data_IF_993841798299
#
_entry.id   IF_993841798299
#
_cell.length_a   1.000
_cell.length_b   1.000
_cell.length_c   1.000
_cell.angle_alpha   90.00
_cell.angle_beta   90.00
_cell.angle_gamma   90.00
#
_symmetry.space_group_name_H-M   'P 1'
#
loop_
_entity.id
_entity.type
_entity.pdbx_description
1 polymer ?
#
# COMPACT_ATOMS: atom_id res chain seq x y z
N UNK A 1 -11.39 14.56 7.34
CA UNK A 1 -10.76 15.18 8.67
C UNK A 1 -9.71 14.67 8.51
N UNK A 2 -9.29 13.21 8.33
CA UNK A 2 -8.27 12.82 9.15
C UNK A 2 -6.53 13.13 7.76
N UNK A 3 -6.96 12.75 6.40
CA UNK A 3 -6.09 13.55 5.37
C UNK A 3 -5.42 14.90 5.47
N UNK A 4 -5.75 15.66 5.60
CA UNK A 4 -5.65 17.06 6.20
C UNK A 4 -4.56 16.79 7.03
N UNK A 5 -4.80 16.55 8.42
CA UNK A 5 -4.26 16.33 9.50
C UNK A 5 -2.93 15.57 9.06
N UNK A 6 -2.51 14.39 8.57
CA UNK A 6 -1.61 13.31 7.78
C UNK A 6 -0.53 14.64 6.88
N UNK A 7 -1.24 15.19 5.73
CA UNK A 7 -0.34 15.97 5.14
C UNK A 7 0.09 17.15 6.20
N UNK A 8 -0.50 17.79 6.95
CA UNK A 8 0.29 18.84 7.84
C UNK A 8 1.03 18.21 8.66
N UNK A 9 1.03 16.74 8.89
CA UNK A 9 2.22 16.00 9.54
C UNK A 9 3.62 16.05 9.54
N UNK A 10 3.15 15.32 7.70
CA UNK A 10 3.83 15.30 6.81
C UNK A 10 4.68 16.39 6.17
N UNK A 11 4.49 17.65 6.23
CA UNK A 11 5.20 19.02 5.98
C UNK A 11 5.72 19.26 7.21
N UNK A 12 5.48 19.26 8.14
CA UNK A 12 5.96 19.40 9.75
C UNK A 12 7.39 18.62 9.71
N UNK A 13 7.05 17.19 9.60
CA UNK A 13 8.01 15.90 9.73
C UNK A 13 9.44 16.19 8.81
N UNK A 14 8.52 16.21 7.51
CA UNK A 14 9.63 16.20 6.42
C UNK A 14 10.14 17.34 5.98
N UNK A 15 9.94 18.61 6.72
CA UNK A 15 10.52 19.29 6.30
C UNK A 15 11.88 19.29 7.19
N UNK A 16 11.84 18.64 8.35
CA UNK A 16 13.14 18.15 9.63
C UNK A 16 13.87 17.10 9.15
N UNK A 17 12.78 15.96 8.41
CA UNK A 17 14.09 14.88 8.29
C UNK A 17 14.52 14.46 6.57
N UNK A 18 13.46 15.32 6.07
CA UNK A 18 13.70 15.15 4.17
C UNK A 18 12.89 14.01 3.60
N UNK A 19 12.34 12.82 4.16
CA UNK A 19 12.11 11.81 4.50
C UNK A 19 10.39 11.70 5.27
N UNK A 20 9.32 11.16 4.67
CA UNK A 20 8.22 10.89 6.04
C UNK A 20 7.61 9.74 5.23
N UNK A 21 7.79 8.67 6.88
CA UNK A 21 7.32 7.33 6.07
C UNK A 21 5.80 7.29 7.51
N UNK A 22 5.17 6.37 7.03
CA UNK A 22 3.76 6.25 7.24
C UNK A 22 3.31 5.23 7.27
N UNK A 23 2.28 4.18 8.05
CA UNK A 23 1.60 2.90 7.62
C UNK A 23 0.49 3.58 6.85
N UNK A 24 -0.05 2.48 6.24
CA UNK A 24 -1.47 2.72 4.99
C UNK A 24 -2.26 3.11 6.58
N UNK A 25 -2.31 4.22 6.78
CA UNK A 25 -3.65 4.39 7.85
C UNK A 25 -5.33 4.54 8.32
N UNK A 26 -5.49 4.03 6.29
CA UNK A 26 -6.59 4.21 5.55
C UNK A 26 -7.38 3.09 5.01
N UNK A 27 -8.80 2.71 5.27
CA UNK A 27 -9.38 2.07 4.82
C UNK A 27 -9.30 1.72 3.33
N UNK A 28 -8.52 2.19 2.45
CA UNK A 28 -8.91 2.60 1.24
C UNK A 28 -7.74 3.05 0.69
N UNK A 29 -6.79 1.90 -0.39
CA UNK A 29 -5.45 2.46 -1.12
C UNK A 29 -5.86 3.61 -2.08
N UNK A 30 -7.45 3.89 -2.46
CA UNK A 30 -7.81 4.81 -3.52
C UNK A 30 -7.67 6.44 -2.53
N UNK A 31 -7.78 6.19 -1.29
CA UNK A 31 -7.56 7.06 -0.30
C UNK A 31 -6.25 7.34 -0.18
N UNK A 32 -5.27 6.80 0.26
CA UNK A 32 -4.45 6.59 0.18
C UNK A 32 -3.77 7.13 -0.31
N UNK A 33 -3.87 7.30 -2.42
CA UNK A 33 -3.42 7.44 -3.28
C UNK A 33 -3.99 8.68 -4.08
N UNK A 34 -5.28 9.41 -3.16
CA UNK A 34 -5.73 10.59 -2.99
C UNK A 34 -4.58 11.67 -2.53
N UNK A 35 -4.40 11.05 -1.02
CA UNK A 35 -3.25 11.43 -0.30
C UNK A 35 -1.73 11.94 -0.46
N UNK A 36 -1.04 10.64 -1.69
CA UNK A 36 -0.34 11.19 -1.99
C UNK A 36 -0.52 11.86 -3.18
N UNK A 37 -1.30 11.50 -4.09
CA UNK A 37 -1.88 13.19 -4.80
C UNK A 37 -1.29 14.45 -4.52
N UNK A 38 -1.83 14.67 -3.33
CA UNK A 38 -1.57 15.72 -2.42
C UNK A 38 -0.26 16.26 -2.04
N UNK A 39 -0.14 15.24 -1.31
CA UNK A 39 1.64 14.98 -1.07
C UNK A 39 2.33 15.71 -1.87
N UNK A 40 2.25 14.67 -3.40
CA UNK A 40 3.00 15.34 -4.49
C UNK A 40 2.90 16.82 -5.16
N UNK A 41 1.44 17.47 -4.79
CA UNK A 41 1.36 18.38 -4.89
C UNK A 41 2.22 19.74 -4.08
N UNK A 42 2.99 19.28 -2.75
CA UNK A 42 3.11 20.01 -2.03
C UNK A 42 4.78 19.52 -2.33
N UNK A 43 5.10 18.87 -3.19
CA UNK A 43 6.49 19.05 -3.21
C UNK A 43 6.92 17.58 -2.68
N UNK A 44 6.40 16.86 -2.49
CA UNK A 44 6.95 14.88 -1.65
C UNK A 44 7.00 14.27 -3.19
N UNK A 45 7.41 12.81 -2.82
CA UNK A 45 7.46 12.07 -3.82
C UNK A 45 6.76 10.70 -3.29
N UNK A 46 5.44 9.82 -3.47
CA UNK A 46 6.12 8.45 -3.18
C UNK A 46 6.83 7.42 -3.50
N UNK A 47 7.90 6.96 -2.64
CA UNK A 47 9.08 6.85 -3.20
C UNK A 47 8.65 4.39 -2.84
N UNK A 48 7.75 4.47 -2.38
CA UNK A 48 7.19 2.88 -2.38
C UNK A 48 7.40 2.76 -0.90
N UNK A 49 7.48 1.37 -0.50
CA UNK A 49 7.62 0.38 0.76
C UNK A 49 8.98 1.27 1.30
N UNK A 50 9.01 1.59 3.16
CA UNK A 50 10.43 2.07 3.44
C UNK A 50 11.22 0.50 3.52
N UNK A 51 12.47 1.21 3.36
CA UNK A 51 13.55 0.31 3.53
C UNK A 51 14.80 0.58 4.88
N UNK A 52 15.06 -0.80 5.04
CA UNK A 52 15.78 -0.65 6.20
C UNK A 52 14.66 -0.96 7.50
N UNK A 53 13.35 -1.54 7.58
CA UNK A 53 12.32 -2.00 7.97
C UNK A 53 12.22 -3.25 8.40
N UNK A 54 11.91 -4.17 9.34
CA UNK A 54 11.41 -5.43 9.40
C UNK A 54 10.36 -5.53 8.33
N UNK A 55 10.89 -6.45 7.24
CA UNK A 55 9.40 -7.05 6.11
C UNK A 55 8.35 -7.75 6.53
N UNK A 56 8.17 -7.79 8.20
CA UNK A 56 7.18 -8.63 8.64
C UNK A 56 6.03 -7.34 9.46
N UNK A 57 6.66 -6.63 9.13
CA UNK A 57 6.31 -5.11 10.08
C UNK A 57 4.49 -5.27 9.27
N UNK A 58 3.20 -5.19 10.16
CA UNK A 58 2.37 -5.00 9.63
C UNK A 58 1.24 -3.99 10.34
N UNK A 59 1.01 -3.15 9.73
CA UNK A 59 0.81 -2.73 8.21
C UNK A 59 2.35 -1.82 7.86
N UNK A 60 2.73 -2.54 6.24
CA UNK A 60 3.89 -2.24 5.98
C UNK A 60 3.96 -0.44 5.69
N UNK A 61 5.00 -0.01 6.29
CA UNK A 61 5.54 1.42 5.91
C UNK A 61 5.37 2.13 4.87
N UNK A 62 4.98 3.15 4.08
CA UNK A 62 5.37 3.46 2.92
C UNK A 62 5.89 4.68 3.23
N UNK A 63 6.90 5.41 2.34
CA UNK A 63 7.66 6.55 2.23
C UNK A 63 7.24 7.32 1.18
N UNK A 64 7.55 8.42 1.59
CA UNK A 64 7.18 9.87 1.02
C UNK A 64 8.64 10.55 1.08
N UNK A 65 9.63 11.06 -0.14
CA UNK A 65 10.81 11.65 0.12
C UNK A 65 10.50 13.11 -0.38
N UNK A 66 10.94 14.29 0.41
CA UNK A 66 10.75 15.39 -0.27
C UNK A 66 12.03 15.28 -1.23
N UNK A 67 11.23 16.71 -2.29
CA UNK A 67 11.60 16.97 -3.88
C UNK A 67 12.67 18.27 -3.55
N UNK A 68 13.75 18.25 -4.33
CA UNK A 68 14.91 19.43 -3.80
C UNK A 68 13.72 20.48 -3.77
N UNK A 69 12.97 20.76 -4.90
CA UNK A 69 11.83 22.37 -5.43
C UNK A 69 10.56 22.34 -4.17
N UNK A 70 10.48 21.11 -3.55
CA UNK A 70 9.45 20.67 -2.51
C UNK A 70 8.88 22.10 -2.10
N UNK A 71 9.99 23.57 -1.27
CA UNK A 71 9.15 24.57 -0.81
C UNK A 71 8.50 25.35 -1.65
N UNK A 72 9.30 25.68 -2.90
CA UNK A 72 8.35 26.20 -4.22
C UNK A 72 7.48 25.44 -4.22
N UNK A 73 7.16 24.53 -4.71
CA UNK A 73 5.77 23.77 -5.26
C UNK A 73 4.72 23.89 -3.72
N UNK A 74 4.92 24.14 -2.62
CA UNK A 74 4.28 24.17 -1.44
C UNK A 74 4.17 25.47 -1.67
N UNK A 75 4.99 26.46 -2.12
CA UNK A 75 4.44 27.90 -1.59
C UNK A 75 3.31 28.20 -3.35
N UNK A 76 3.44 27.44 -4.29
CA UNK A 76 2.75 27.71 -5.22
C UNK A 76 1.46 26.93 -5.13
N UNK A 77 1.59 26.12 -4.52
CA UNK A 77 0.23 25.38 -4.20
C UNK A 77 -0.67 25.82 -3.24
N UNK A 78 0.32 26.27 -2.61
CA UNK A 78 -0.79 27.14 -1.25
C UNK A 78 -1.30 28.16 -1.71
N UNK A 79 -0.64 28.95 -2.81
CA UNK A 79 -1.38 30.25 -3.66
C UNK A 79 -2.63 29.72 -4.36
N UNK A 80 -2.42 29.22 -4.66
CA UNK A 80 -3.41 28.32 -6.01
C UNK A 80 -4.52 27.51 -4.89
N UNK A 81 -4.39 26.78 -4.32
CA UNK A 81 -5.48 26.35 -2.93
C UNK A 81 -5.07 27.17 -1.59
N UNK A 82 -5.76 27.94 -1.30
CA UNK A 82 -5.59 29.04 -0.32
C UNK A 82 -6.35 28.15 0.25
N UNK A 83 -5.95 27.77 1.67
CA UNK A 83 -6.77 27.11 3.04
C UNK A 83 -6.61 25.57 3.00
N UNK A 84 -6.07 25.06 1.57
CA UNK A 84 -5.50 23.64 1.86
C UNK A 84 -5.81 22.66 2.92
N UNK A 85 -4.86 23.65 3.88
CA UNK A 85 -4.71 22.58 4.96
C UNK A 85 -5.53 22.90 6.35
N UNK A 86 -6.60 23.78 5.80
CA UNK A 86 -7.10 24.36 7.01
C UNK A 86 -9.06 24.07 6.71
N UNK A 87 -9.10 23.70 5.41
CA UNK A 87 -10.42 23.21 5.06
C UNK A 87 -10.81 23.48 3.87
N UNK A 88 -10.22 24.14 3.06
CA UNK A 88 -10.32 24.95 2.21
C UNK A 88 -10.32 24.02 0.65
N UNK A 89 -10.42 24.41 -0.39
CA UNK A 89 -10.17 22.81 -1.80
C UNK A 89 -9.04 22.18 -1.61
N UNK A 90 -8.80 21.19 -1.98
CA UNK A 90 -7.42 20.29 -1.89
C UNK A 90 -6.90 20.40 -3.29
N UNK A 91 -5.82 20.26 -3.56
CA UNK A 91 -5.21 20.57 -5.35
C UNK A 91 -5.99 18.90 -6.12
N UNK A 92 -6.93 19.28 -7.25
CA UNK A 92 -7.42 17.92 -8.35
C UNK A 92 -8.36 17.57 -7.49
N UNK A 93 -8.76 18.36 -6.34
CA UNK A 93 -9.97 17.16 -5.27
C UNK A 93 -11.20 18.07 -5.60
N UNK A 94 -12.23 17.87 -5.49
CA UNK A 94 -13.85 18.66 -5.50
C UNK A 94 -13.91 17.91 -4.23
N UNK A 95 -14.33 18.96 -3.47
CA UNK A 95 -15.42 18.97 -2.01
C UNK A 95 -16.56 18.30 -2.12
N UNK A 96 -16.90 16.72 -2.20
CA UNK A 96 -18.10 15.88 -2.23
C UNK A 96 -18.08 15.43 -0.14
N UNK A 97 -19.25 15.76 0.58
CA UNK A 97 -19.24 14.77 1.67
C UNK A 97 -19.06 13.38 1.22
N UNK A 98 -17.85 13.18 1.10
CA UNK A 98 -17.27 11.71 1.37
C UNK A 98 -18.06 10.78 0.43
N UNK A 99 -17.17 10.47 -1.18
CA UNK A 99 -15.60 10.11 -0.80
C UNK A 99 -15.13 12.17 -1.25
N UNK A 100 -13.75 12.37 -1.60
CA UNK A 100 -12.98 13.19 -2.37
C UNK A 100 -13.11 12.45 -3.78
N UNK A 101 -13.46 13.78 -4.15
CA UNK A 101 -13.55 12.99 -6.19
C UNK A 101 -11.86 13.50 -6.53
N UNK A 102 -11.36 12.80 -7.30
CA UNK A 102 -10.34 13.44 -7.91
C UNK A 102 -11.08 13.79 -9.89
N UNK A 103 -10.68 14.73 -10.25
CA UNK A 103 -11.42 15.52 -11.41
C UNK A 103 -10.60 15.95 -12.52
N UNK A 104 -10.73 15.73 -13.92
CA UNK A 104 -9.65 16.30 -14.99
C UNK A 104 -8.32 15.43 -14.66
N UNK A 105 -7.28 15.72 -14.39
CA UNK A 105 -5.77 15.54 -14.97
C UNK A 105 -5.63 14.91 -13.57
N UNK A 106 -6.26 15.00 -12.78
CA UNK A 106 -5.69 14.50 -11.06
C UNK A 106 -6.07 13.05 -11.22
N UNK A 107 -7.66 12.82 -12.06
CA UNK A 107 -8.02 11.20 -12.25
C UNK A 107 -6.92 10.73 -12.43
N UNK A 108 -6.19 10.57 -13.31
CA UNK A 108 -5.52 9.20 -14.02
C UNK A 108 -4.08 9.69 -13.07
N UNK A 109 -3.38 10.70 -12.50
CA UNK A 109 -2.25 10.47 -11.75
C UNK A 109 -2.80 9.75 -10.24
N UNK A 110 -3.84 10.04 -9.94
CA UNK A 110 -4.19 9.27 -8.84
C UNK A 110 -4.49 7.90 -9.08
N UNK A 111 -4.60 7.32 -10.62
CA UNK A 111 -4.51 6.00 -11.11
C UNK A 111 -3.55 5.72 -11.19
N UNK A 112 -2.59 6.12 -11.55
CA UNK A 112 -1.22 5.96 -11.59
C UNK A 112 -0.66 5.83 -10.13
N UNK A 113 -0.77 6.67 -9.33
CA UNK A 113 -0.88 6.35 -7.82
C UNK A 113 -0.80 5.26 -7.02
N UNK A 114 -2.22 5.03 -7.40
CA UNK A 114 -3.29 3.89 -6.64
C UNK A 114 -2.67 2.78 -7.30
N UNK A 115 -1.95 2.19 -8.64
CA UNK A 115 -0.97 1.42 -9.34
C UNK A 115 0.07 0.90 -8.68
N UNK A 116 0.92 2.16 -8.51
CA UNK A 116 2.21 2.11 -7.34
C UNK A 116 1.97 1.62 -6.28
N UNK A 117 0.96 2.27 -5.50
CA UNK A 117 0.82 1.63 -4.45
C UNK A 117 0.14 0.03 -4.36
N UNK A 118 -0.61 -0.41 -5.33
CA UNK A 118 -1.18 -1.78 -4.85
C UNK A 118 -0.15 -2.93 -5.41
N UNK A 119 1.20 -2.26 -6.42
CA UNK A 119 2.17 -3.33 -6.69
C UNK A 119 3.25 -3.43 -5.98
N UNK A 120 3.21 -2.53 -4.83
CA UNK A 120 4.02 -2.33 -3.50
C UNK A 120 3.08 -3.51 -2.55
N UNK A 121 2.12 -2.94 -2.48
CA UNK A 121 0.71 -4.16 -1.50
C UNK A 121 1.19 -5.45 -1.98
N UNK A 122 0.53 -5.59 -3.19
CA UNK A 122 0.65 -7.03 -3.49
C UNK A 122 1.92 -7.71 -3.66
N UNK A 123 3.28 -6.80 -3.94
CA UNK A 123 4.71 -7.18 -3.65
C UNK A 123 5.06 -7.75 -1.94
N UNK A 124 4.86 -7.07 -1.14
CA UNK A 124 4.89 -7.62 0.65
C UNK A 124 3.84 -8.77 0.98
N UNK A 125 2.65 -8.19 0.33
CA UNK A 125 1.80 -10.16 0.49
C UNK A 125 2.22 -10.99 0.04
N UNK A 126 2.30 -10.65 -1.52
CA UNK A 126 3.14 -11.90 -2.23
C UNK A 126 4.61 -12.42 -1.78
N UNK A 127 5.32 -11.85 -0.96
CA UNK A 127 6.50 -12.50 -0.56
C UNK A 127 6.19 -13.48 0.21
N UNK A 128 5.49 -13.82 1.49
CA UNK A 128 5.59 -14.54 1.84
C UNK A 128 5.52 -16.15 1.33
N UNK A 129 6.60 -17.13 2.13
CA UNK A 129 6.74 -18.11 1.04
C UNK A 129 5.72 -18.93 1.57
N UNK A 130 4.62 -19.73 0.53
CA UNK A 130 3.92 -20.67 0.34
C UNK A 130 3.73 -21.64 1.37
N UNK A 131 5.02 -22.03 1.18
CA UNK A 131 5.14 -23.66 2.00
C UNK A 131 5.33 -23.30 3.55
N UNK A 132 5.72 -22.47 4.21
CA UNK A 132 5.46 -22.01 5.64
C UNK A 132 3.99 -21.77 5.63
N UNK A 133 3.33 -21.24 5.35
CA UNK A 133 2.01 -20.34 5.03
C UNK A 133 1.15 -22.51 5.51
N UNK A 134 1.60 -22.92 4.44
CA UNK A 134 0.91 -24.26 4.18
C UNK A 134 1.20 -25.00 5.20
N UNK A 135 2.46 -25.09 5.71
CA UNK A 135 2.53 -25.95 7.07
C UNK A 135 2.08 -25.82 8.09
N UNK A 136 1.87 -24.45 8.77
CA UNK A 136 1.18 -23.49 9.61
C UNK A 136 -0.49 -24.48 9.33
N UNK A 137 -1.17 -23.92 8.47
CA UNK A 137 -2.73 -24.51 8.62
C UNK A 137 -2.40 -25.83 8.62
N UNK A 138 -1.59 -26.72 7.99
CA UNK A 138 -1.64 -28.02 8.27
C UNK A 138 -1.56 -28.37 9.57
N UNK A 139 -0.81 -27.63 10.35
CA UNK A 139 -0.17 -27.99 11.76
C UNK A 139 -1.36 -27.61 12.63
N UNK A 140 -1.92 -26.47 12.13
CA UNK A 140 -2.87 -26.26 13.22
C UNK A 140 -4.56 -26.84 13.11
N UNK A 141 -4.44 -27.56 11.85
CA UNK A 141 -5.93 -28.41 11.41
C UNK A 141 -5.74 -29.88 12.31
N UNK A 142 -4.23 -30.15 12.11
CA UNK A 142 -3.86 -31.57 12.93
C UNK A 142 -3.89 -31.40 14.36
N UNK A 143 -3.27 -30.09 15.03
CA UNK A 143 -3.68 -29.90 16.50
C UNK A 143 -5.09 -29.95 16.71
N UNK A 144 -6.39 -29.32 15.81
CA UNK A 144 -7.53 -29.55 16.37
C UNK A 144 -8.21 -30.52 16.30
N UNK A 145 -7.66 -31.31 15.16
CA UNK A 145 -7.89 -33.07 15.15
C UNK A 145 -7.64 -33.75 16.73
N UNK A 146 -6.41 -33.50 16.93
CA UNK A 146 -5.87 -34.41 18.08
C UNK A 146 -6.97 -33.89 19.23
N UNK A 147 -6.82 -32.61 19.40
CA UNK A 147 -7.60 -31.87 20.66
C UNK A 147 -9.51 -32.22 21.10
N UNK A 148 -9.59 -32.79 19.30
CA UNK A 148 -10.99 -32.87 19.35
C UNK A 148 -11.17 -35.03 19.61
N UNK A 149 -10.20 -35.35 20.25
CA UNK A 149 -10.14 -36.77 19.97
C UNK A 149 -10.51 -37.16 19.05
N UNK A 150 -10.50 -37.06 17.57
CA UNK A 150 -10.82 -37.67 16.47
C UNK A 150 -9.92 -38.67 15.93
N UNK A 151 -8.70 -39.21 17.06
CA UNK A 151 -7.71 -39.68 16.12
C UNK A 151 -8.16 -41.01 15.98
N UNK A 152 -9.48 -41.57 16.38
CA UNK A 152 -9.76 -42.84 16.10
C UNK A 152 -11.04 -43.31 15.06
N UNK A 153 -11.20 -41.93 14.49
CA UNK A 153 -12.38 -42.09 13.36
C UNK A 153 -11.95 -41.58 12.28
N UNK A 154 -11.53 -42.33 11.55
CA UNK A 154 -11.36 -42.67 9.74
C UNK A 154 -12.46 -41.15 9.11
N UNK A 155 -13.43 -41.09 9.67
CA UNK A 155 -14.11 -40.36 9.21
C UNK A 155 -13.41 -38.88 9.23
N UNK A 156 -13.53 -38.69 10.35
CA UNK A 156 -12.42 -37.20 11.08
C UNK A 156 -11.53 -36.92 10.41
N UNK A 157 -10.43 -37.77 10.06
CA UNK A 157 -9.54 -37.77 9.74
C UNK A 157 -9.32 -37.08 7.68
N UNK A 158 -10.64 -37.75 7.44
CA UNK A 158 -10.47 -37.63 5.64
C UNK A 158 -10.89 -36.59 5.84
N UNK A 159 -11.88 -35.73 6.54
CA UNK A 159 -12.80 -34.09 6.48
C UNK A 159 -11.60 -33.72 6.86
N UNK A 160 -10.93 -33.60 8.00
CA UNK A 160 -9.49 -32.62 8.56
C UNK A 160 -8.53 -32.59 7.54
N UNK A 161 -8.26 -33.59 6.35
CA UNK A 161 -7.07 -33.84 5.49
C UNK A 161 -7.96 -32.48 4.47
N UNK A 162 -9.45 -33.49 4.07
CA UNK A 162 -9.57 -32.88 2.85
C UNK A 162 -10.29 -31.05 3.00
N UNK A 163 -10.29 -30.40 4.75
CA UNK A 163 -10.39 -28.75 4.48
C UNK A 163 -8.94 -28.39 4.60
N UNK A 164 -7.76 -28.58 5.22
CA UNK A 164 -5.99 -28.72 5.22
C UNK A 164 -5.83 -28.62 3.73
N UNK A 165 -6.52 -29.65 2.60
CA UNK A 165 -5.99 -29.91 1.36
C UNK A 165 -6.87 -28.05 0.27
N UNK A 166 -8.44 -27.83 1.05
CA UNK A 166 -8.91 -27.04 0.71
C UNK A 166 -8.61 -25.58 0.97
N UNK A 167 -7.84 -25.30 1.94
CA UNK A 167 -7.40 -24.51 2.51
C UNK A 167 -5.97 -23.86 1.67
N UNK A 168 -4.65 -25.17 1.57
CA UNK A 168 -3.70 -24.76 1.27
C UNK A 168 -3.85 -24.40 -0.25
N UNK A 169 -4.74 -25.15 -0.92
CA UNK A 169 -5.01 -24.43 -2.11
C UNK A 169 -5.75 -23.16 -2.51
N UNK A 170 -6.49 -22.70 -1.39
CA UNK A 170 -6.96 -21.23 -1.47
C UNK A 170 -5.66 -20.12 -0.79
N UNK A 171 -4.84 -20.57 -0.58
CA UNK A 171 -3.34 -20.35 -0.04
C UNK A 171 -2.96 -19.72 -1.46
N UNK A 172 -2.78 -20.99 -2.24
CA UNK A 172 -1.99 -20.85 -3.41
C UNK A 172 -2.98 -19.77 -4.28
N UNK A 173 -3.67 -20.26 -4.46
CA UNK A 173 -4.63 -19.38 -5.51
C UNK A 173 -4.64 -18.14 -5.02
N UNK A 174 -4.83 -17.60 -3.93
CA UNK A 174 -4.31 -16.10 -3.67
C UNK A 174 -3.44 -15.52 -3.56
N UNK A 175 -2.38 -16.76 -3.48
CA UNK A 175 -0.76 -15.68 -4.07
C UNK A 175 -0.61 -15.55 -5.31
N UNK A 176 -1.18 -16.85 -6.01
CA UNK A 176 -1.08 -16.44 -7.47
C UNK A 176 -1.70 -15.96 -8.54
N UNK A 177 -3.23 -15.11 -7.63
CA UNK A 177 -4.32 -13.86 -7.73
C UNK A 177 -3.09 -12.61 -7.59
N UNK A 178 -2.85 -12.42 -6.67
CA UNK A 178 -1.73 -11.62 -6.43
C UNK A 178 -0.42 -11.26 -7.05
N UNK A 179 -0.32 -12.25 -7.29
CA UNK A 179 1.03 -11.75 -8.35
C UNK A 179 0.92 -11.67 -10.16
N UNK A 180 -0.31 -12.48 -10.06
CA UNK A 180 -1.22 -11.81 -11.46
C UNK A 180 -1.43 -10.50 -11.59
N UNK A 181 -2.38 -10.43 -9.62
CA UNK A 181 -2.66 -8.40 -10.25
C UNK A 181 -1.45 -8.12 -10.13
N UNK A 182 -0.24 -7.91 -9.51
CA UNK A 182 0.61 -7.08 -9.22
C UNK A 182 1.54 -6.92 -11.28
N UNK A 183 1.89 -7.83 -11.79
CA UNK A 183 1.95 -7.54 -12.78
C UNK A 183 1.62 -7.39 -14.16
N UNK A 184 -0.19 -6.90 -13.61
CA UNK A 184 -1.15 -6.36 -14.52
C UNK A 184 -0.61 -4.53 -14.15
N UNK A 185 -0.33 -4.35 -12.55
CA UNK A 185 -0.63 -3.24 -12.22
C UNK A 185 0.83 -2.54 -12.31
N UNK A 186 2.03 -3.75 -12.80
CA UNK A 186 3.16 -3.15 -13.32
C UNK A 186 3.37 -2.84 -14.58
N UNK A 187 2.55 -3.76 -15.81
CA UNK A 187 2.39 -3.57 -16.93
C UNK A 187 1.80 -2.11 -17.42
N UNK A 188 0.58 -1.70 -16.29
CA UNK A 188 0.11 -0.47 -16.39
C UNK A 188 0.73 1.12 -16.62
N UNK A 189 2.08 0.54 -15.29
CA UNK A 189 2.80 1.88 -15.51
C UNK A 189 3.56 1.81 -16.45
N UNK A 190 4.33 0.62 -16.67
CA UNK A 190 5.40 0.77 -18.01
C UNK A 190 4.79 1.09 -18.86
N UNK A 191 3.48 1.00 -19.64
CA UNK A 191 2.52 1.31 -20.79
C UNK A 191 2.41 2.65 -20.47
N UNK A 192 2.99 3.66 -19.27
CA UNK A 192 2.34 4.78 -18.75
C UNK A 192 3.93 5.59 -19.04
N UNK A 193 5.19 4.54 -19.22
CA UNK A 193 7.04 5.19 -19.56
C UNK A 193 7.07 4.87 -17.67
N UNK A 194 6.48 4.69 -17.02
CA UNK A 194 6.77 4.83 -15.62
C UNK A 194 7.45 3.45 -15.14
N UNK A 195 8.77 3.22 -14.58
CA UNK A 195 9.17 2.12 -14.43
C UNK A 195 9.55 2.29 -12.51
N UNK A 196 8.85 1.03 -12.09
CA UNK A 196 8.48 0.87 -10.77
C UNK A 196 8.90 -0.85 -10.23
N UNK A 197 9.40 -0.84 -9.25
CA UNK A 197 9.44 -0.35 -7.94
C UNK A 197 10.57 1.01 -8.64
N UNK A 198 11.01 1.84 -8.26
CA UNK A 198 12.15 2.56 -8.13
C UNK A 198 13.46 2.19 -8.56
N UNK A 199 14.44 1.84 -8.99
CA UNK A 199 15.79 1.30 -9.35
C UNK A 199 16.44 2.10 -7.68
N UNK A 200 16.93 1.15 -7.78
CA UNK A 200 17.50 1.27 -5.88
C UNK A 200 19.00 2.59 -6.09
N UNK A 201 19.42 2.94 -7.23
CA UNK A 201 20.04 3.97 -7.60
C UNK A 201 19.51 5.23 -7.60
N UNK A 202 18.24 5.02 -8.04
CA UNK A 202 17.30 6.51 -7.81
C UNK A 202 17.57 7.24 -6.66
N UNK A 203 17.81 6.27 -5.65
CA UNK A 203 18.06 6.46 -3.71
C UNK A 203 19.62 6.83 -3.77
N UNK A 204 19.44 8.32 -3.07
CA UNK A 204 20.77 9.15 -3.06
C UNK A 204 21.61 8.44 -1.85
N UNK A 205 22.87 7.47 -1.89
CA UNK A 205 23.56 6.78 -0.93
C UNK A 205 23.56 7.82 0.36
N UNK A 206 23.09 7.17 1.35
CA UNK A 206 23.02 8.18 2.51
C UNK A 206 24.48 8.36 3.11
#
# INVERSE_FOLDING_TARGET
>A
MRMRRYLRKMLEEGDALGEFSTPIPWPSVWLFAKFAYCAEQFGYRYAGLATGVPADLRPPLHTFRRLPDARRRAERTGRDYPGALRGGRLPGMYPWPVPLIARGPARREVRLLHARIKADYFGVVGREPVRGLAFKVFAVVMVAVLVSGGVGEPLVFVAAGGLAAALILLIVFSKVFMRRRRASYLRLLAREGIQWPPPATALPER
#
